data_IF_798756629529
#
_entry.id   IF_798756629529
#
_cell.length_a   1.000
_cell.length_b   1.000
_cell.length_c   1.000
_cell.angle_alpha   90.00
_cell.angle_beta   90.00
_cell.angle_gamma   90.00
#
_symmetry.space_group_name_H-M   'P 1'
#
loop_
_entity.id
_entity.type
_entity.pdbx_description
1 polymer ?
#
# COMPACT_ATOMS: atom_id res chain seq x y z
N UNK A 1 0.41 38.35 -7.49
CA UNK A 1 0.42 38.88 -6.00
C UNK A 1 0.88 37.71 -6.08
N UNK A 2 2.15 37.33 -5.07
CA UNK A 2 2.67 36.13 -4.46
C UNK A 2 2.03 36.17 -3.30
N UNK A 3 1.26 35.05 -3.07
CA UNK A 3 1.07 34.70 -1.45
C UNK A 3 1.94 34.38 -0.94
N UNK A 4 1.83 35.10 0.24
CA UNK A 4 3.25 34.76 1.18
C UNK A 4 3.00 33.12 2.16
N UNK A 5 3.90 32.70 2.08
CA UNK A 5 4.02 31.09 2.60
C UNK A 5 2.57 30.18 1.85
N UNK A 6 2.72 30.16 0.66
CA UNK A 6 1.40 29.56 -0.24
C UNK A 6 0.55 29.95 0.30
N UNK A 7 0.27 30.90 1.24
CA UNK A 7 -1.38 31.01 1.92
C UNK A 7 -1.39 29.41 3.10
N UNK A 8 -0.57 28.81 2.86
CA UNK A 8 -0.76 27.41 4.54
C UNK A 8 0.50 27.97 5.34
N UNK A 9 0.80 29.40 5.75
CA UNK A 9 1.27 28.94 6.68
C UNK A 9 1.51 30.30 7.27
N UNK A 10 2.14 31.04 8.32
CA UNK A 10 2.31 32.24 8.33
C UNK A 10 4.15 32.64 8.39
N UNK A 11 4.44 34.10 7.76
CA UNK A 11 5.85 34.60 7.77
C UNK A 11 6.47 35.31 8.84
N UNK A 12 7.32 35.07 9.30
CA UNK A 12 8.36 35.37 10.66
C UNK A 12 8.69 36.66 9.92
N UNK A 13 8.18 37.61 10.49
CA UNK A 13 8.40 39.18 10.10
C UNK A 13 9.87 39.90 10.23
N UNK A 14 10.63 39.10 10.82
CA UNK A 14 12.03 39.60 11.04
C UNK A 14 13.17 38.07 10.20
N UNK A 15 12.37 37.37 9.78
CA UNK A 15 13.52 36.18 9.82
C UNK A 15 13.20 36.05 8.05
N UNK A 16 11.91 36.11 7.43
CA UNK A 16 11.43 35.90 6.16
C UNK A 16 11.29 34.44 5.92
N UNK A 17 11.40 33.37 7.28
CA UNK A 17 11.03 32.03 6.87
C UNK A 17 9.53 32.03 7.51
N UNK A 18 8.42 30.84 6.59
CA UNK A 18 7.60 30.44 6.66
C UNK A 18 7.65 29.40 8.00
N UNK A 19 6.36 29.14 8.79
CA UNK A 19 6.23 28.25 9.68
C UNK A 19 4.48 28.20 9.11
N UNK A 20 4.86 26.51 8.41
CA UNK A 20 3.85 26.23 7.77
C UNK A 20 2.51 25.18 8.86
N UNK A 21 1.33 25.46 8.01
CA UNK A 21 0.57 24.33 8.97
C UNK A 21 0.50 22.92 8.89
N UNK A 22 0.70 22.75 9.80
CA UNK A 22 0.38 20.90 10.05
C UNK A 22 -0.50 20.25 11.23
N UNK A 23 -1.57 20.58 10.76
CA UNK A 23 -2.67 20.10 11.19
C UNK A 23 -4.08 19.15 10.34
N UNK A 24 -4.83 18.55 10.68
CA UNK A 24 -6.33 17.93 10.45
C UNK A 24 -6.98 18.95 9.56
N UNK A 25 -7.43 20.29 9.99
CA UNK A 25 -7.92 21.46 9.50
C UNK A 25 -7.39 21.76 8.29
N UNK A 26 -6.29 22.35 8.15
CA UNK A 26 -5.71 23.47 7.79
C UNK A 26 -4.58 22.81 6.55
N UNK A 27 -4.53 21.07 6.59
CA UNK A 27 -3.04 20.06 6.04
C UNK A 27 -1.67 20.30 6.60
N UNK A 28 -1.58 19.36 6.03
CA UNK A 28 -0.12 19.47 6.53
C UNK A 28 0.86 19.33 5.45
N UNK A 29 1.45 21.18 5.38
CA UNK A 29 2.34 21.51 3.96
C UNK A 29 4.24 21.75 4.45
N UNK A 30 4.36 21.37 3.38
CA UNK A 30 5.76 21.13 3.44
C UNK A 30 7.12 22.79 3.64
N UNK A 31 7.78 22.80 4.99
CA UNK A 31 8.39 24.03 4.96
C UNK A 31 9.37 24.12 4.01
N UNK A 32 10.47 23.23 2.97
CA UNK A 32 10.74 23.12 2.08
C UNK A 32 10.79 23.93 0.80
N UNK A 33 9.66 23.47 0.51
CA UNK A 33 8.97 24.56 -0.79
C UNK A 33 8.06 25.34 -0.12
N UNK A 34 8.16 26.11 0.81
CA UNK A 34 7.41 27.50 1.66
C UNK A 34 6.17 27.20 1.74
N UNK A 35 5.93 26.18 1.82
CA UNK A 35 4.17 26.10 2.30
C UNK A 35 3.24 25.76 0.82
N UNK A 36 4.12 25.57 0.09
CA UNK A 36 3.18 25.45 -1.51
C UNK A 36 3.06 23.74 -1.70
N UNK A 37 3.47 22.87 -1.25
CA UNK A 37 3.57 21.50 -1.31
C UNK A 37 2.80 20.72 -0.29
N UNK A 38 2.18 19.59 -0.25
CA UNK A 38 2.10 18.82 0.99
C UNK A 38 3.47 18.17 1.82
N UNK A 39 3.71 18.06 2.85
CA UNK A 39 4.59 17.62 3.49
C UNK A 39 4.22 15.92 2.94
N UNK A 40 5.40 14.94 3.05
CA UNK A 40 5.74 13.77 2.97
C UNK A 40 4.74 13.03 3.71
N UNK A 41 4.01 12.13 2.71
CA UNK A 41 3.43 11.00 3.70
C UNK A 41 1.83 11.57 3.29
N UNK A 42 1.49 13.05 2.75
CA UNK A 42 0.06 13.46 2.36
C UNK A 42 -0.63 13.78 1.39
N UNK A 43 -1.36 13.79 0.73
CA UNK A 43 -2.00 14.01 -0.05
C UNK A 43 -3.34 14.80 -0.32
N UNK A 44 -3.66 14.80 -1.67
CA UNK A 44 -5.25 15.71 -1.91
C UNK A 44 -5.20 17.07 -1.81
N UNK A 45 -5.70 17.94 -2.27
CA UNK A 45 -5.89 19.45 -2.90
C UNK A 45 -5.34 20.11 -1.30
N UNK A 46 -6.12 20.10 -0.33
CA UNK A 46 -5.63 20.73 0.86
C UNK A 46 -4.50 20.13 1.63
N UNK A 47 -3.95 19.01 1.02
CA UNK A 47 -3.10 18.29 2.08
C UNK A 47 -3.01 17.54 3.39
N UNK A 48 -4.59 17.30 3.48
CA UNK A 48 -5.29 17.05 4.69
C UNK A 48 -5.54 15.48 4.70
N UNK A 49 -5.45 14.13 3.70
CA UNK A 49 -5.18 13.44 4.04
C UNK A 49 -3.69 12.26 3.92
N UNK A 50 -3.71 11.64 4.66
CA UNK A 50 -2.61 10.90 5.15
C UNK A 50 -2.41 9.73 4.24
N UNK A 51 -1.10 9.21 3.86
CA UNK A 51 -0.77 8.06 3.22
C UNK A 51 -1.64 6.69 3.95
N UNK A 52 -1.83 5.90 3.37
CA UNK A 52 -2.42 4.60 3.69
C UNK A 52 -1.03 4.04 4.78
N UNK A 53 -1.00 3.48 6.08
CA UNK A 53 0.06 3.41 6.45
C UNK A 53 0.48 4.30 7.34
N UNK A 54 0.05 5.58 6.96
CA UNK A 54 0.69 6.32 7.89
C UNK A 54 1.70 7.26 7.38
N UNK A 55 2.27 8.44 7.46
CA UNK A 55 2.69 9.32 6.94
C UNK A 55 4.62 9.19 7.13
N UNK A 56 4.82 8.63 8.52
CA UNK A 56 6.04 8.52 8.66
C UNK A 56 6.57 6.57 8.16
N UNK A 57 5.47 6.18 7.81
CA UNK A 57 5.51 5.09 7.11
C UNK A 57 4.89 4.75 5.96
N UNK A 58 4.71 5.12 4.95
CA UNK A 58 3.51 5.26 3.67
C UNK A 58 3.56 3.73 2.97
N UNK A 59 2.49 3.72 2.89
CA UNK A 59 2.32 1.74 2.72
C UNK A 59 2.91 0.94 3.13
N UNK A 60 2.65 1.05 4.52
CA UNK A 60 3.40 0.12 5.66
C UNK A 60 4.93 -0.04 5.09
N UNK A 61 5.63 0.88 4.58
CA UNK A 61 7.23 0.85 4.11
C UNK A 61 7.20 -0.24 3.14
N UNK A 62 6.22 -1.11 2.56
CA UNK A 62 6.37 -1.80 1.41
C UNK A 62 5.65 -1.49 -0.18
N UNK A 63 6.05 -0.61 -0.72
CA UNK A 63 5.07 0.31 -1.68
C UNK A 63 5.55 1.74 -1.14
N UNK A 64 5.11 2.76 -2.70
CA UNK A 64 5.41 3.93 -2.99
C UNK A 64 3.80 4.84 -2.93
N UNK A 65 3.36 5.62 -2.17
CA UNK A 65 1.92 6.46 -2.26
C UNK A 65 2.48 7.57 -3.13
N UNK A 66 1.05 7.96 -3.76
CA UNK A 66 0.54 9.00 -4.97
C UNK A 66 0.47 10.17 -4.17
N UNK A 67 1.14 10.60 -3.29
CA UNK A 67 1.36 11.38 -2.70
C UNK A 67 1.36 12.89 -3.22
N UNK A 68 1.02 14.06 -2.34
CA UNK A 68 0.75 15.61 -2.75
C UNK A 68 -0.16 16.09 -3.55
N UNK A 69 -0.42 17.35 -3.57
CA UNK A 69 -1.74 17.93 -3.87
C UNK A 69 -2.73 17.44 -5.00
N UNK A 70 -1.70 16.98 -6.26
CA UNK A 70 -2.40 16.00 -6.76
C UNK A 70 -2.76 14.62 -6.74
N UNK A 71 -2.03 13.69 -6.34
CA UNK A 71 -1.91 12.89 -5.73
C UNK A 71 -3.12 11.99 -5.29
N UNK A 72 -3.26 10.82 -5.61
CA UNK A 72 -4.61 9.91 -4.91
C UNK A 72 -4.70 9.28 -3.69
N UNK A 73 -3.50 9.47 -3.28
CA UNK A 73 -3.24 8.30 -1.94
C UNK A 73 -3.19 6.91 -2.39
N UNK A 74 -3.15 6.51 -3.34
CA UNK A 74 -3.45 5.19 -3.96
C UNK A 74 -1.80 4.51 -3.46
N UNK A 75 -1.40 3.61 -3.21
CA UNK A 75 -0.44 2.83 -2.68
C UNK A 75 0.24 2.09 -4.15
N UNK A 76 1.07 2.11 -4.22
CA UNK A 76 1.90 1.42 -5.70
C UNK A 76 2.90 0.21 -4.72
N UNK A 77 2.29 -0.87 -4.43
CA UNK A 77 2.97 -2.01 -3.57
C UNK A 77 4.31 -2.47 -4.38
N UNK A 78 5.24 -3.09 -3.33
CA UNK A 78 6.34 -3.49 -3.67
C UNK A 78 6.15 -4.74 -4.19
N UNK A 79 7.11 -5.74 -4.82
CA UNK A 79 6.96 -6.99 -5.23
C UNK A 79 6.21 -7.74 -4.05
N UNK A 80 5.41 -8.68 -4.62
CA UNK A 80 4.73 -9.86 -3.57
C UNK A 80 4.04 -9.38 -2.39
N UNK A 81 3.78 -7.61 -2.24
CA UNK A 81 2.63 -7.03 -1.82
C UNK A 81 1.38 -6.79 -1.84
N UNK A 82 0.27 -6.72 -1.25
CA UNK A 82 -0.78 -6.26 -1.91
C UNK A 82 -1.92 -5.54 -0.88
N UNK A 83 -2.98 -5.31 -1.41
CA UNK A 83 -4.10 -4.25 -0.38
C UNK A 83 -3.28 -3.10 -0.42
N UNK A 84 -4.40 -2.14 0.25
CA UNK A 84 -4.51 -0.46 0.37
C UNK A 84 -3.14 0.34 0.84
N UNK A 85 -2.86 -0.32 1.60
CA UNK A 85 -1.68 -0.29 2.54
C UNK A 85 -0.20 -1.08 2.55
N UNK A 86 -0.39 -2.02 1.65
CA UNK A 86 0.94 -3.06 1.27
C UNK A 86 0.89 -4.16 2.46
N UNK A 87 0.52 -4.10 3.33
CA UNK A 87 0.16 -4.58 4.33
C UNK A 87 -0.07 -6.20 4.28
N UNK A 88 -0.18 -7.12 3.22
CA UNK A 88 -0.57 -8.16 2.27
C UNK A 88 -0.04 -8.96 1.95
N UNK A 89 0.30 -10.34 1.78
CA UNK A 89 1.39 -11.17 0.49
C UNK A 89 0.25 -11.35 -0.32
N UNK A 90 1.29 -10.90 -1.73
CA UNK A 90 0.40 -11.62 -2.95
C UNK A 90 0.14 -12.91 -2.65
N UNK A 91 -0.60 -13.93 -3.44
CA UNK A 91 -1.56 -14.74 -3.75
C UNK A 91 0.01 -15.64 -4.16
N UNK A 92 0.02 -16.69 -3.03
CA UNK A 92 1.19 -17.68 -3.44
C UNK A 92 2.29 -16.92 -2.68
N UNK A 93 2.55 -16.05 -1.56
CA UNK A 93 3.75 -15.86 -0.73
C UNK A 93 2.80 -15.96 0.87
N UNK A 94 3.95 -16.25 1.38
CA UNK A 94 3.50 -15.97 3.13
C UNK A 94 4.74 -15.33 3.63
N UNK A 95 5.01 -15.67 4.53
CA UNK A 95 5.70 -14.86 5.97
C UNK A 95 5.51 -13.10 6.39
N UNK A 96 6.12 -13.07 7.21
CA UNK A 96 5.99 -11.39 7.52
C UNK A 96 6.68 -10.66 6.86
N UNK A 97 7.27 -11.24 5.73
CA UNK A 97 8.05 -10.52 5.10
C UNK A 97 7.57 -10.58 3.31
N UNK A 98 6.94 -11.70 3.30
CA UNK A 98 6.62 -11.95 1.52
C UNK A 98 7.63 -12.45 1.00
N UNK A 99 8.23 -13.09 1.41
CA UNK A 99 9.66 -13.27 0.65
C UNK A 99 9.55 -14.77 0.65
N UNK A 100 8.82 -15.48 1.18
CA UNK A 100 8.74 -17.05 0.90
C UNK A 100 7.48 -17.50 -0.19
N UNK A 101 7.92 -18.26 -0.81
CA UNK A 101 6.83 -18.46 -2.32
C UNK A 101 6.32 -19.91 -1.63
N UNK A 102 4.86 -20.70 -2.13
CA UNK A 102 4.82 -21.37 -1.87
C UNK A 102 5.18 -22.38 -3.11
N UNK A 103 4.72 -23.53 -2.18
CA UNK A 103 5.63 -24.94 -3.80
C UNK A 103 5.08 -24.27 -4.84
N UNK A 104 5.66 -24.35 -6.12
CA UNK A 104 5.23 -24.55 -7.49
C UNK A 104 5.75 -25.73 -8.28
N UNK A 105 4.78 -26.01 -8.98
CA UNK A 105 5.19 -27.28 -9.75
C UNK A 105 5.14 -26.73 -11.06
N UNK A 106 6.33 -27.42 -12.07
CA UNK A 106 6.24 -26.60 -13.28
C UNK A 106 4.65 -27.00 -14.40
N UNK A 107 4.66 -26.40 -15.32
CA UNK A 107 3.07 -26.20 -15.70
C UNK A 107 3.45 -27.98 -16.35
N UNK A 108 2.71 -28.33 -17.07
CA UNK A 108 2.09 -29.53 -17.76
C UNK A 108 2.15 -28.58 -19.17
N UNK A 109 2.58 -29.36 -20.59
CA UNK A 109 2.14 -28.63 -21.75
C UNK A 109 0.56 -28.13 -21.97
N UNK A 110 0.53 -27.14 -22.19
CA UNK A 110 -0.56 -26.60 -22.03
C UNK A 110 -1.51 -25.57 -21.20
N UNK A 111 -0.74 -25.67 -20.25
CA UNK A 111 -1.20 -25.02 -18.93
C UNK A 111 -0.62 -23.26 -18.91
N UNK A 112 -1.34 -22.57 -18.57
CA UNK A 112 -1.50 -20.86 -18.86
C UNK A 112 -0.47 -20.64 -17.64
N UNK A 113 0.54 -21.46 -16.64
CA UNK A 113 1.50 -21.12 -16.11
C UNK A 113 1.92 -22.02 -14.85
N UNK A 114 2.92 -21.76 -14.04
CA UNK A 114 3.01 -22.40 -12.74
C UNK A 114 1.60 -22.44 -11.72
N UNK A 115 1.48 -24.10 -11.21
CA UNK A 115 0.71 -24.90 -10.75
C UNK A 115 1.19 -24.53 -9.15
N UNK A 116 0.64 -23.55 -8.17
CA UNK A 116 0.89 -23.50 -6.70
C UNK A 116 -0.01 -24.93 -6.30
N UNK A 117 1.13 -25.48 -5.55
CA UNK A 117 0.43 -27.02 -4.98
C UNK A 117 0.01 -27.84 -5.91
N UNK A 118 1.17 -27.89 -6.88
CA UNK A 118 1.03 -28.92 -8.07
C UNK A 118 -0.72 -28.75 -8.59
N UNK A 119 -1.32 -28.24 -8.27
CA UNK A 119 -3.11 -28.02 -8.49
C UNK A 119 -3.90 -28.76 -7.76
N UNK A 120 -3.25 -29.26 -6.31
CA UNK A 120 -3.90 -30.40 -5.58
C UNK A 120 -4.38 -29.96 -4.51
N UNK A 121 -4.64 -28.48 -4.19
CA UNK A 121 -4.51 -28.16 -2.93
C UNK A 121 -4.31 -27.08 -2.96
N UNK A 122 -4.70 -26.05 -2.09
CA UNK A 122 -4.74 -24.57 -1.49
C UNK A 122 -3.52 -24.32 -0.60
N UNK A 123 -2.70 -23.26 -1.01
CA UNK A 123 -1.33 -23.19 -0.01
C UNK A 123 -1.78 -22.21 0.94
N UNK A 124 -1.37 -22.29 2.40
CA UNK A 124 -1.44 -21.93 3.41
C UNK A 124 -0.54 -20.44 3.02
N UNK A 125 -1.02 -19.49 2.46
CA UNK A 125 -0.62 -18.33 2.04
C UNK A 125 -0.99 -16.79 3.25
N UNK A 126 0.12 -15.81 2.74
CA UNK A 126 -0.66 -14.90 3.73
C UNK A 126 1.12 -14.42 4.98
N UNK A 127 0.39 -13.42 5.53
CA UNK A 127 1.37 -12.80 6.68
C UNK A 127 2.11 -13.94 7.81
N UNK A 128 1.18 -14.79 8.80
CA UNK A 128 1.41 -15.90 9.10
C UNK A 128 0.88 -17.58 8.23
N UNK A 129 1.31 -17.76 6.78
CA UNK A 129 1.09 -18.56 6.44
C UNK A 129 1.87 -19.43 6.43
N UNK A 130 2.11 -20.67 6.44
CA UNK A 130 3.35 -21.52 6.41
C UNK A 130 3.67 -22.80 5.32
N UNK A 131 3.00 -21.81 4.23
CA UNK A 131 3.63 -22.29 2.62
C UNK A 131 3.37 -23.36 2.49
N UNK A 132 2.45 -24.72 3.76
CA UNK A 132 2.13 -26.04 3.44
C UNK A 132 0.95 -26.24 2.50
N UNK A 133 0.63 -26.49 1.95
CA UNK A 133 0.00 -27.41 0.65
C UNK A 133 -0.98 -27.99 1.39
N UNK A 134 -2.25 -27.31 1.50
CA UNK A 134 -3.55 -28.05 2.43
C UNK A 134 -4.21 -28.89 1.42
N UNK A 135 -4.58 -29.92 1.35
CA UNK A 135 -5.60 -31.10 0.61
C UNK A 135 -6.91 -30.34 0.99
N UNK A 136 -7.78 -30.04 0.13
CA UNK A 136 -9.17 -29.29 -0.11
C UNK A 136 -10.23 -30.90 0.83
N UNK A 137 -9.83 -31.40 1.93
CA UNK A 137 -10.75 -32.45 2.75
C UNK A 137 -12.19 -31.26 3.46
N UNK A 138 -12.85 -30.28 2.39
CA UNK A 138 -14.00 -29.75 2.83
C UNK A 138 -15.60 -30.42 3.09
N UNK A 139 -15.98 -30.63 4.29
CA UNK A 139 -17.17 -31.50 4.61
C UNK A 139 -18.24 -30.45 4.05
N UNK A 140 -18.01 -29.85 3.26
CA UNK A 140 -19.61 -28.84 2.56
C UNK A 140 -20.00 -29.25 1.31
N UNK A 141 -20.94 -30.08 1.98
CA UNK A 141 -21.91 -30.34 1.17
C UNK A 141 -22.65 -29.02 -0.23
N UNK A 142 -22.79 -29.91 -1.26
CA UNK A 142 -23.47 -29.47 -2.57
C UNK A 142 -23.36 -27.75 -3.00
N UNK A 143 -23.02 -27.98 -3.83
CA UNK A 143 -24.08 -26.64 -5.03
C UNK A 143 -22.97 -26.80 -6.74
N UNK A 144 -23.04 -27.96 -7.19
CA UNK A 144 -23.02 -27.78 -8.65
C UNK A 144 -24.15 -28.74 -9.13
N UNK A 145 -25.31 -28.67 -9.10
CA UNK A 145 -26.39 -28.72 -9.51
C UNK A 145 -26.16 -28.91 -11.23
N UNK A 146 -26.17 -30.51 -11.69
CA UNK A 146 -26.26 -30.59 -13.03
C UNK A 146 -26.79 -31.96 -13.46
N UNK A 147 -27.71 -31.99 -13.92
CA UNK A 147 -28.86 -32.69 -14.54
C UNK A 147 -28.47 -32.74 -16.08
#
# INVERSE_FOLDING_TARGET
SDVLCGGHGQCHPVQGVCTCFYNPQDGAWSADTNCTECAAGYWGLTCTEECPGGSCNPCSGHGTCDEGQSGTGECSCDVHWTGPSCLACEMGWYSLQCDAACPQAAPFEGAPGPLICAGRGLCDDGLLGSGRCLCETSPFTGMWGGE
#
